data_IF_998000924920
#
_entry.id   IF_998000924920
#
_cell.length_a   1.000
_cell.length_b   1.000
_cell.length_c   1.000
_cell.angle_alpha   90.00
_cell.angle_beta   90.00
_cell.angle_gamma   90.00
#
_symmetry.space_group_name_H-M   'P 1'
#
loop_
_entity.id
_entity.type
_entity.pdbx_description
1 polymer ?
#
# COMPACT_ATOMS: atom_id res chain seq x y z
N UNK A 1 20.03 2.37 -9.94
CA UNK A 1 18.18 1.85 -10.19
C UNK A 1 18.86 0.23 -10.12
N UNK A 2 17.62 -0.51 -9.36
CA UNK A 2 18.13 -1.72 -9.48
C UNK A 2 17.23 -2.30 -10.73
N UNK A 3 17.08 -3.11 -11.14
CA UNK A 3 16.61 -3.63 -12.14
C UNK A 3 15.47 -4.80 -11.17
N UNK A 4 15.83 -5.07 -10.32
CA UNK A 4 14.56 -5.90 -9.69
C UNK A 4 13.42 -5.07 -8.84
N UNK A 5 13.93 -3.77 -8.82
CA UNK A 5 13.14 -2.69 -8.02
C UNK A 5 11.68 -2.93 -8.57
N UNK A 6 10.25 -2.97 -7.95
CA UNK A 6 9.29 -3.07 -8.45
C UNK A 6 8.63 -1.65 -9.01
N UNK A 7 7.73 -1.42 -9.86
CA UNK A 7 7.55 -0.24 -10.42
C UNK A 7 6.80 0.86 -9.73
N UNK A 8 5.67 0.26 -8.37
CA UNK A 8 5.15 0.96 -7.84
C UNK A 8 5.06 0.30 -5.96
N UNK A 9 5.43 0.57 -4.88
CA UNK A 9 5.05 0.45 -3.63
C UNK A 9 3.76 1.08 -3.28
N UNK A 10 2.75 0.26 -2.93
CA UNK A 10 1.85 0.52 -2.11
C UNK A 10 1.97 0.67 -0.74
N UNK A 11 1.99 1.48 -0.04
CA UNK A 11 1.78 1.68 1.69
C UNK A 11 0.46 1.77 2.31
N UNK A 12 -0.16 0.69 2.97
CA UNK A 12 -1.45 0.47 3.68
C UNK A 12 -1.06 0.81 5.23
N UNK A 13 -1.46 2.06 5.73
CA UNK A 13 -1.18 1.59 7.42
C UNK A 13 -2.50 1.26 7.74
N UNK A 14 -3.27 0.60 8.54
CA UNK A 14 -4.06 -0.06 9.03
C UNK A 14 -4.35 -0.34 10.18
N UNK A 15 -5.26 -0.07 10.89
CA UNK A 15 -5.96 -0.75 12.91
C UNK A 15 -7.18 -1.36 12.18
N UNK A 16 -6.97 -2.43 12.70
CA UNK A 16 -8.57 -3.56 12.53
C UNK A 16 -9.46 -3.20 11.67
N UNK A 17 -8.78 -3.69 10.46
CA UNK A 17 -9.45 -3.55 8.90
C UNK A 17 -9.90 -5.18 8.55
N UNK A 18 -9.42 -6.04 9.46
CA UNK A 18 -9.64 -7.16 8.70
C UNK A 18 -10.46 -7.69 7.68
N UNK A 19 -11.45 -7.15 7.75
CA UNK A 19 -12.66 -7.56 7.11
C UNK A 19 -11.81 -6.50 4.75
N UNK A 20 -11.81 -5.54 5.52
CA UNK A 20 -11.78 -4.96 3.46
C UNK A 20 -10.15 -5.42 3.31
N UNK A 21 -9.00 -5.98 4.06
CA UNK A 21 -8.09 -6.49 3.56
C UNK A 21 -8.14 -7.03 2.25
N UNK A 22 -8.76 -7.93 2.29
CA UNK A 22 -8.85 -8.90 1.25
C UNK A 22 -9.44 -8.25 0.26
N UNK A 23 -10.32 -7.34 0.50
CA UNK A 23 -10.87 -6.69 -0.81
C UNK A 23 -10.38 -5.74 -1.28
N UNK A 24 -9.75 -4.77 -1.14
CA UNK A 24 -8.51 -4.11 -1.16
C UNK A 24 -7.35 -5.00 -2.06
N UNK A 25 -6.73 -5.69 -1.42
CA UNK A 25 -5.61 -6.59 -2.08
C UNK A 25 -6.21 -7.14 -3.49
N UNK A 26 -7.02 -7.56 -3.28
CA UNK A 26 -7.51 -7.97 -5.03
C UNK A 26 -7.70 -7.16 -5.82
N UNK A 27 -8.20 -6.19 -5.55
CA UNK A 27 -8.56 -4.82 -6.11
C UNK A 27 -7.13 -3.93 -6.70
N UNK A 28 -6.31 -4.03 -5.91
CA UNK A 28 -4.81 -3.43 -6.19
C UNK A 28 -4.28 -5.03 -6.98
N UNK A 29 -4.78 -5.77 -6.97
CA UNK A 29 -3.59 -7.01 -7.58
C UNK A 29 -4.16 -6.68 -8.83
N UNK A 30 -5.64 -6.68 -9.73
CA UNK A 30 -6.43 -7.04 -10.98
C UNK A 30 -6.26 -5.25 -11.22
N UNK A 31 -6.08 -4.15 -10.90
CA UNK A 31 -5.34 -3.21 -11.16
C UNK A 31 -3.74 -3.19 -11.45
N UNK A 32 -3.33 -3.93 -11.07
CA UNK A 32 -1.82 -3.71 -11.48
C UNK A 32 -1.42 -5.08 -12.76
N UNK A 33 -1.86 -6.30 -12.62
CA UNK A 33 -2.17 -6.87 -14.20
C UNK A 33 -2.73 -5.92 -14.76
N UNK A 34 -4.01 -5.49 -15.12
CA UNK A 34 -4.29 -4.81 -16.10
C UNK A 34 -3.42 -3.34 -16.35
N UNK A 35 -2.47 -2.68 -15.55
CA UNK A 35 -1.64 -1.80 -16.35
C UNK A 35 -0.35 -2.54 -16.62
N UNK A 36 -0.08 -3.99 -16.01
CA UNK A 36 1.37 -4.45 -16.44
C UNK A 36 2.65 -4.08 -15.46
N UNK A 37 1.77 -3.49 -14.21
CA UNK A 37 2.69 -2.65 -13.45
C UNK A 37 3.84 -3.94 -12.33
N UNK A 38 4.68 -3.74 -12.18
CA UNK A 38 5.75 -4.56 -11.38
C UNK A 38 5.12 -3.68 -9.71
N UNK A 39 5.07 -4.44 -8.49
CA UNK A 39 4.62 -3.59 -7.26
C UNK A 39 4.79 -4.47 -6.03
N UNK A 40 4.62 -3.79 -5.29
CA UNK A 40 4.83 -4.69 -4.20
C UNK A 40 3.89 -4.06 -2.91
N UNK A 41 3.21 -4.31 -2.22
CA UNK A 41 1.93 -4.21 -1.09
C UNK A 41 2.50 -3.85 0.05
N UNK A 42 2.97 -2.91 1.08
CA UNK A 42 3.22 -2.66 2.44
C UNK A 42 2.38 -3.03 3.72
N UNK A 43 1.85 -3.36 4.08
CA UNK A 43 0.58 -3.86 5.35
C UNK A 43 1.36 -3.14 6.26
N UNK A 44 1.11 -1.79 6.95
CA UNK A 44 1.95 -1.69 8.13
C UNK A 44 0.45 -1.57 9.53
N UNK A 45 0.44 -3.04 10.15
CA UNK A 45 -0.41 -2.94 10.98
C UNK A 45 -0.15 -2.54 12.58
N UNK A 46 -0.64 -1.32 12.91
CA UNK A 46 -0.39 -0.14 13.81
C UNK A 46 -1.10 -0.76 15.33
N UNK A 47 -1.16 -1.90 15.47
CA UNK A 47 -1.18 -2.93 17.14
C UNK A 47 -3.03 -3.24 16.68
N UNK A 48 -2.98 -3.36 16.03
CA UNK A 48 -4.68 -4.22 15.59
C UNK A 48 -4.83 -4.74 16.54
N UNK A 49 -6.02 -4.91 17.66
CA UNK A 49 -6.77 -5.76 18.48
C UNK A 49 -7.25 -7.39 17.82
N UNK A 50 -8.33 -7.05 16.43
CA UNK A 50 -9.01 -8.03 15.92
C UNK A 50 -8.09 -8.90 14.81
N UNK A 51 -8.44 -9.76 14.03
CA UNK A 51 -7.56 -10.39 13.08
C UNK A 51 -6.63 -9.65 11.87
N UNK A 52 -6.99 -8.56 11.73
CA UNK A 52 -5.99 -7.79 11.23
C UNK A 52 -4.54 -8.43 10.24
N UNK A 53 -3.95 -8.55 11.29
CA UNK A 53 -2.34 -9.68 11.41
C UNK A 53 -2.37 -11.12 10.74
N UNK A 54 -3.64 -12.08 11.34
CA UNK A 54 -3.55 -12.83 10.66
C UNK A 54 -4.11 -12.82 9.25
N UNK A 55 -4.68 -12.09 9.01
CA UNK A 55 -5.54 -12.01 7.62
C UNK A 55 -4.36 -11.53 6.86
N UNK A 56 -3.33 -10.30 7.28
CA UNK A 56 -2.30 -10.36 6.45
C UNK A 56 -1.42 -11.19 6.32
N UNK A 57 -0.81 -12.24 7.08
CA UNK A 57 -0.05 -13.17 7.03
C UNK A 57 -0.87 -13.92 6.10
N UNK A 58 -2.16 -14.15 6.33
CA UNK A 58 -2.73 -15.26 4.84
C UNK A 58 -2.26 -14.69 3.87
N UNK A 59 -2.95 -13.67 3.27
CA UNK A 59 -1.94 -12.75 2.22
C UNK A 59 -1.03 -12.65 1.48
N UNK A 60 -0.02 -12.34 2.57
CA UNK A 60 1.28 -12.29 2.16
C UNK A 60 1.37 -14.01 1.85
N UNK A 61 1.12 -15.07 2.57
CA UNK A 61 1.04 -16.17 2.23
C UNK A 61 1.19 -16.76 0.93
N UNK A 62 0.31 -15.83 0.53
CA UNK A 62 -0.72 -16.64 -1.22
C UNK A 62 -0.25 -15.63 -1.98
N UNK A 63 0.21 -14.13 -1.81
CA UNK A 63 1.00 -13.20 -2.43
C UNK A 63 2.73 -12.88 -2.10
N UNK A 64 3.42 -13.26 -2.97
CA UNK A 64 5.05 -12.83 -2.77
C UNK A 64 5.02 -11.02 -2.89
N UNK A 65 4.45 -10.89 -3.69
CA UNK A 65 4.31 -9.15 -3.54
C UNK A 65 3.76 -8.81 -2.57
N UNK A 66 3.33 -9.08 -1.39
CA UNK A 66 2.79 -8.97 -0.11
C UNK A 66 3.68 -8.62 1.05
N UNK A 67 4.06 -8.16 1.68
CA UNK A 67 4.31 -7.47 2.55
C UNK A 67 4.40 -6.84 3.74
N UNK A 68 4.55 -7.37 5.13
CA UNK A 68 4.14 -6.61 6.16
C UNK A 68 5.00 -6.36 7.48
N UNK A 69 4.33 -5.20 7.91
CA UNK A 69 5.18 -4.66 8.84
C UNK A 69 3.80 -4.53 10.35
N UNK A 70 4.51 -5.04 11.40
CA UNK A 70 3.07 -5.26 12.69
C UNK A 70 4.07 -4.46 13.67
N UNK A 71 3.59 -3.42 14.54
CA UNK A 71 3.81 -2.56 15.21
C UNK A 71 3.10 -3.42 16.37
N UNK A 72 3.94 -3.07 17.59
CA UNK A 72 3.53 -4.10 19.58
C UNK A 72 2.13 -3.57 19.61
N UNK A 73 2.12 -1.89 19.36
CA UNK A 73 0.96 -1.33 19.48
C UNK A 73 0.13 0.18 18.86
N UNK A 74 -0.50 0.45 18.92
CA UNK A 74 -0.68 1.69 18.04
C UNK A 74 0.01 2.74 18.29
N UNK A 75 0.38 3.56 17.09
CA UNK A 75 1.67 4.38 17.23
C UNK A 75 1.04 5.33 16.33
N UNK A 76 0.00 5.21 16.06
CA UNK A 76 -0.15 6.23 14.99
C UNK A 76 -0.43 6.09 14.20
N UNK A 77 -0.99 6.74 12.82
CA UNK A 77 -0.76 6.48 10.97
C UNK A 77 0.16 7.37 11.13
N UNK A 78 1.35 8.43 11.27
CA UNK A 78 1.92 8.93 11.01
C UNK A 78 3.49 7.70 10.96
N UNK A 79 3.40 7.33 12.56
CA UNK A 79 4.07 5.94 12.12
C UNK A 79 4.53 4.88 11.29
N UNK A 80 3.39 4.75 10.82
CA UNK A 80 2.66 3.54 10.26
C UNK A 80 3.51 3.91 8.62
N UNK A 81 3.03 5.12 7.84
CA UNK A 81 3.21 6.05 7.21
C UNK A 81 5.06 5.59 6.85
N UNK A 82 5.87 6.60 7.97
CA UNK A 82 6.85 6.19 7.92
C UNK A 82 7.72 4.98 7.54
N UNK A 83 7.37 4.07 8.38
CA UNK A 83 7.67 2.48 8.72
C UNK A 83 7.62 2.03 7.04
N UNK A 84 6.81 2.52 6.79
CA UNK A 84 6.36 1.93 5.08
C UNK A 84 7.22 2.61 4.15
N UNK A 85 7.21 3.86 4.27
CA UNK A 85 8.13 4.45 3.22
C UNK A 85 9.62 4.26 3.46
N UNK A 86 10.12 3.86 4.70
CA UNK A 86 11.50 3.69 4.64
C UNK A 86 11.48 2.00 3.95
N UNK A 87 10.15 1.37 4.28
CA UNK A 87 10.42 -0.19 3.70
C UNK A 87 10.59 -0.24 2.05
N UNK A 88 9.76 0.38 1.59
CA UNK A 88 9.17 0.78 -0.05
C UNK A 88 10.78 0.89 -0.53
N UNK A 89 10.61 -0.08 -1.65
CA UNK A 89 11.07 -0.44 -2.81
C UNK A 89 11.36 0.12 -4.07
N UNK A 90 10.08 0.30 -4.17
CA UNK A 90 9.35 0.88 -5.55
C UNK A 90 9.88 2.09 -5.96
N UNK A 91 9.62 2.55 -7.63
CA UNK A 91 9.95 3.29 -8.46
C UNK A 91 8.94 4.56 -7.66
N UNK A 92 8.05 4.19 -7.37
CA UNK A 92 6.67 5.50 -7.18
C UNK A 92 6.20 4.32 -5.71
N UNK A 93 5.87 5.16 -4.86
CA UNK A 93 5.45 5.10 -3.14
C UNK A 93 3.95 5.99 -3.31
N UNK A 94 3.16 5.42 -3.17
CA UNK A 94 1.71 5.33 -3.12
C UNK A 94 0.99 5.18 -1.75
N UNK A 95 0.10 5.66 -1.34
CA UNK A 95 -0.24 5.74 0.34
C UNK A 95 -1.64 5.90 -0.34
N UNK A 96 -1.97 4.53 0.13
CA UNK A 96 -3.80 4.36 0.45
C UNK A 96 -4.44 4.09 1.94
N UNK A 97 -5.18 4.02 2.49
CA UNK A 97 -6.32 3.72 3.20
C UNK A 97 -6.63 2.21 3.45
N UNK A 98 -6.86 1.49 4.28
CA UNK A 98 -7.51 0.00 4.41
C UNK A 98 -8.70 -0.18 4.20
N UNK A 99 -9.54 1.39 4.37
CA UNK A 99 -11.32 1.25 4.58
C UNK A 99 -11.75 1.20 2.88
N UNK A 100 -10.65 0.95 2.33
CA UNK A 100 -11.60 1.04 0.92
C UNK A 100 -12.08 2.53 0.39
N UNK A 101 -11.77 3.73 1.08
CA UNK A 101 -12.34 4.94 0.56
C UNK A 101 -11.31 5.19 -0.56
N UNK A 102 -10.23 4.82 -0.64
CA UNK A 102 -9.32 5.05 -1.32
C UNK A 102 -9.20 4.40 -2.83
N UNK A 103 -9.11 4.67 -3.99
CA UNK A 103 -9.66 3.71 -5.22
C UNK A 103 -8.63 3.17 -5.88
N UNK A 104 -8.09 2.28 -5.68
CA UNK A 104 -6.43 1.63 -6.69
C UNK A 104 -7.12 2.04 -7.94
N UNK A 105 -8.14 2.06 -8.84
CA UNK A 105 -8.20 2.19 -10.15
C UNK A 105 -7.68 3.91 -10.23
N UNK A 106 -7.28 4.68 -9.16
CA UNK A 106 -6.49 5.87 -9.72
C UNK A 106 -4.92 5.79 -9.83
N UNK A 107 -4.69 4.30 -9.73
CA UNK A 107 -3.19 4.17 -9.14
C UNK A 107 -2.14 4.75 -10.67
N UNK A 108 -2.58 3.98 -11.64
CA UNK A 108 -2.56 4.35 -13.27
C UNK A 108 -2.27 6.08 -13.56
N UNK A 109 -2.93 6.61 -12.78
CA UNK A 109 -3.01 8.24 -13.16
C UNK A 109 -1.94 8.43 -11.97
N UNK A 110 -1.82 8.18 -10.77
CA UNK A 110 -0.80 8.67 -10.11
C UNK A 110 0.38 8.49 -9.97
N UNK A 111 0.94 7.03 -11.07
CA UNK A 111 2.06 6.67 -11.54
C UNK A 111 2.41 7.97 -12.19
N UNK A 112 1.83 8.20 -13.55
CA UNK A 112 1.73 8.67 -14.66
C UNK A 112 2.14 10.44 -14.10
N UNK A 113 1.45 10.98 -12.85
CA UNK A 113 2.01 12.39 -12.94
C UNK A 113 3.22 12.25 -12.12
N UNK A 114 3.34 11.18 -11.09
CA UNK A 114 5.27 11.10 -10.63
C UNK A 114 5.90 11.16 -11.76
N UNK A 115 5.51 10.03 -12.46
CA UNK A 115 6.82 9.61 -13.35
C UNK A 115 7.24 10.78 -14.74
N UNK A 116 5.67 11.18 -15.16
CA UNK A 116 5.49 12.20 -16.85
C UNK A 116 5.54 13.35 -16.18
N UNK A 117 4.96 13.72 -14.88
CA UNK A 117 4.85 15.23 -14.66
C UNK A 117 5.32 15.53 -13.31
N UNK A 118 6.86 14.94 -13.14
CA UNK A 118 7.47 15.22 -12.01
C UNK A 118 7.43 15.09 -10.63
N UNK A 119 6.35 15.12 -10.10
CA UNK A 119 5.95 14.95 -8.86
C UNK A 119 7.08 13.99 -7.89
N UNK A 120 7.18 14.25 -6.94
CA UNK A 120 8.34 13.21 -6.06
C UNK A 120 7.18 12.65 -5.35
N UNK A 121 6.47 12.60 -4.69
CA UNK A 121 5.39 11.93 -4.18
C UNK A 121 3.67 12.18 -4.09
N UNK A 122 3.09 11.42 -4.13
CA UNK A 122 1.81 11.74 -4.55
C UNK A 122 0.94 10.63 -3.59
N UNK A 123 0.43 11.23 -2.51
CA UNK A 123 -0.38 10.72 -1.17
C UNK A 123 -1.51 10.17 -1.83
N UNK A 124 -2.36 9.12 -2.18
CA UNK A 124 -3.33 8.63 -1.99
C UNK A 124 -3.66 9.19 -2.62
N UNK A 125 -5.04 9.85 -3.12
CA UNK A 125 -6.07 10.48 -3.28
C UNK A 125 -6.43 11.71 -2.31
N UNK A 126 -5.55 12.02 -1.35
CA UNK A 126 -5.99 12.43 -0.22
C UNK A 126 -5.61 13.90 -0.87
N UNK A 127 -5.34 14.54 -1.83
CA UNK A 127 -4.83 15.54 -2.20
C UNK A 127 -5.73 15.95 -1.96
N UNK A 128 -7.16 15.43 -2.60
CA UNK A 128 -8.36 16.81 -2.98
C UNK A 128 -8.75 17.04 -1.94
N UNK A 129 -8.61 17.05 -0.53
CA UNK A 129 -8.48 16.81 0.63
C UNK A 129 -8.26 18.27 0.73
N UNK A 130 -7.49 18.76 0.54
CA UNK A 130 -6.60 20.14 0.60
C UNK A 130 -7.09 21.05 0.74
#
# INVERSE_FOLDING_TARGET
>A
MSENNPNISIVVPLYNEEESLPELLAWIERVMAENRFSYEVIFVDDGSNDRSWEVIRSLHDANPCVRAIRFRRNYGKSAGLYCGFEAARGDVVITMDADLQDSPDEIPELYRMVTEEGYDLVSGWKKRRF
#
